data_IF_615709875708
#
_entry.id   IF_615709875708
#
_cell.length_a   1.000
_cell.length_b   1.000
_cell.length_c   1.000
_cell.angle_alpha   90.00
_cell.angle_beta   90.00
_cell.angle_gamma   90.00
#
_symmetry.space_group_name_H-M   'P 1'
#
loop_
_entity.id
_entity.type
_entity.pdbx_description
1 polymer ?
#
# COMPACT_ATOMS: atom_id res chain seq x y z
N UNK A 1 -16.94 0.62 0.83
CA UNK A 1 -17.58 0.29 2.03
C UNK A 1 -16.82 -0.06 3.12
N UNK A 2 -16.66 0.56 4.54
CA UNK A 2 -15.92 0.51 5.12
C UNK A 2 -16.15 -0.89 5.81
N UNK A 3 -14.88 -1.70 6.31
CA UNK A 3 -15.64 -3.16 7.17
C UNK A 3 -15.30 -3.06 8.57
N UNK A 4 -15.60 -3.02 9.41
CA UNK A 4 -15.19 -2.68 10.49
C UNK A 4 -14.35 -4.03 11.52
N UNK A 5 -15.08 -5.34 11.01
CA UNK A 5 -15.09 -6.40 11.58
C UNK A 5 -14.59 -7.66 10.15
N UNK A 6 -14.05 -8.19 9.87
CA UNK A 6 -13.35 -9.52 8.98
C UNK A 6 -14.92 -10.57 9.15
N UNK A 7 -15.57 -10.52 10.04
CA UNK A 7 -16.18 -11.87 10.35
C UNK A 7 -17.18 -11.88 8.91
N UNK A 8 -17.11 -12.94 8.00
CA UNK A 8 -17.98 -12.98 6.50
C UNK A 8 -17.27 -13.02 5.99
N UNK A 9 -16.09 -12.32 5.81
CA UNK A 9 -15.51 -11.92 4.19
C UNK A 9 -14.90 -12.88 4.48
N UNK A 10 -14.60 -12.95 2.74
CA UNK A 10 -13.67 -14.15 2.14
C UNK A 10 -12.02 -13.79 2.56
N UNK A 11 -11.63 -14.97 2.88
CA UNK A 11 -10.18 -14.47 2.96
C UNK A 11 -9.21 -14.33 1.89
N UNK A 12 -8.58 -13.73 2.42
CA UNK A 12 -7.51 -13.66 1.32
C UNK A 12 -6.89 -14.75 0.18
N UNK A 13 -6.51 -14.05 -1.13
CA UNK A 13 -6.42 -15.21 -1.65
C UNK A 13 -4.87 -15.99 -1.20
N UNK A 14 -4.71 -17.37 -1.76
CA UNK A 14 -3.38 -17.85 -1.02
C UNK A 14 -2.21 -17.52 -2.14
N UNK A 15 -1.80 -16.17 -2.60
CA UNK A 15 -0.80 -16.01 -3.75
C UNK A 15 0.27 -15.11 -2.71
N UNK A 16 1.29 -15.05 -3.11
CA UNK A 16 2.93 -14.92 -2.63
C UNK A 16 3.70 -14.47 -4.01
N UNK A 17 3.76 -12.63 -4.36
CA UNK A 17 4.49 -12.20 -5.15
C UNK A 17 4.92 -10.78 -4.86
N UNK A 18 5.95 -10.54 -5.89
CA UNK A 18 6.61 -9.23 -5.77
C UNK A 18 5.90 -8.86 -6.81
N UNK A 19 5.09 -7.25 -6.39
CA UNK A 19 4.13 -6.89 -7.62
C UNK A 19 5.08 -5.35 -7.80
N UNK A 20 6.39 -5.32 -7.55
CA UNK A 20 7.32 -4.37 -7.98
C UNK A 20 6.70 -3.00 -7.48
N UNK A 21 7.16 -1.64 -8.35
CA UNK A 21 6.95 -0.31 -7.43
C UNK A 21 5.63 0.00 -7.73
N UNK A 22 4.53 0.58 -7.05
CA UNK A 22 3.25 0.97 -6.93
C UNK A 22 3.37 2.24 -6.40
N UNK A 23 2.96 2.83 -6.72
CA UNK A 23 2.15 4.03 -6.13
C UNK A 23 1.80 3.92 -4.48
N UNK A 24 2.65 4.72 -3.86
CA UNK A 24 2.03 4.67 -2.17
C UNK A 24 0.75 5.94 -2.11
N UNK A 25 0.86 6.88 -2.53
CA UNK A 25 0.13 8.13 -2.23
C UNK A 25 0.84 9.34 -2.78
N UNK A 26 0.51 10.37 -2.80
CA UNK A 26 0.69 11.80 -3.05
C UNK A 26 1.13 12.54 -2.53
N UNK A 27 2.27 13.10 -2.02
CA UNK A 27 2.69 14.52 -1.24
C UNK A 27 2.14 15.39 -1.28
N UNK A 28 0.93 16.06 -0.48
CA UNK A 28 0.53 17.23 -0.73
C UNK A 28 1.12 18.33 0.37
N UNK A 29 2.45 18.37 0.68
CA UNK A 29 2.91 19.64 1.41
C UNK A 29 2.85 20.71 0.50
N UNK A 30 3.06 20.70 -0.66
CA UNK A 30 2.45 21.73 -1.82
C UNK A 30 1.32 21.29 -1.98
N UNK A 31 0.50 21.40 -1.63
CA UNK A 31 -1.15 21.30 -2.48
C UNK A 31 -1.12 21.94 -3.79
N UNK A 32 -0.39 22.76 -4.44
CA UNK A 32 -0.69 22.92 -5.57
C UNK A 32 0.39 22.21 -6.65
N UNK A 33 0.89 21.89 -5.89
CA UNK A 33 2.14 20.72 -6.52
C UNK A 33 2.52 19.28 -5.87
N UNK A 34 1.40 18.59 -6.05
CA UNK A 34 1.21 17.46 -5.34
C UNK A 34 2.34 16.30 -6.26
N UNK A 35 3.20 15.81 -5.76
CA UNK A 35 4.48 14.73 -5.58
C UNK A 35 3.87 13.52 -6.08
N UNK A 36 4.33 12.39 -6.42
CA UNK A 36 4.25 11.27 -6.29
C UNK A 36 5.22 10.32 -5.28
N UNK A 37 4.37 9.80 -4.45
CA UNK A 37 5.28 8.57 -3.55
C UNK A 37 4.97 7.55 -4.04
N UNK A 38 6.01 6.57 -4.18
CA UNK A 38 6.10 4.87 -4.81
C UNK A 38 6.66 4.39 -3.69
N UNK A 39 5.85 2.93 -3.29
CA UNK A 39 6.96 1.93 -2.44
C UNK A 39 7.05 0.61 -3.09
N UNK A 40 7.37 -0.67 -2.70
CA UNK A 40 8.36 -1.41 -3.94
C UNK A 40 7.13 -2.70 -2.53
N UNK A 41 6.24 -2.71 -3.70
CA UNK A 41 4.52 -3.81 -2.87
C UNK A 41 5.45 -5.22 -3.13
N UNK A 42 4.78 -5.87 -1.76
CA UNK A 42 4.99 -7.29 -1.85
C UNK A 42 3.72 -7.63 -1.42
N UNK A 43 3.08 -9.21 -1.91
CA UNK A 43 2.25 -10.12 -1.48
C UNK A 43 2.59 -10.58 -0.62
N UNK A 44 2.05 -11.28 0.70
CA UNK A 44 2.48 -12.06 1.26
C UNK A 44 0.94 -12.96 1.94
N UNK A 45 0.93 -13.92 1.01
CA UNK A 45 -0.90 -14.87 1.29
C UNK A 45 -2.08 -13.73 1.36
N UNK A 46 -1.59 -13.03 -0.16
CA UNK A 46 -2.76 -12.60 -0.61
C UNK A 46 -2.93 -11.41 0.49
N UNK A 47 -2.13 -10.98 1.39
CA UNK A 47 -1.80 -9.63 2.10
C UNK A 47 -0.91 -8.77 1.88
N UNK A 48 -1.00 -7.47 1.10
CA UNK A 48 -0.15 -6.41 0.90
C UNK A 48 0.14 -5.60 2.48
N UNK A 49 1.86 -5.45 3.01
CA UNK A 49 2.10 -4.58 3.81
C UNK A 49 2.21 -3.28 3.41
N UNK A 50 1.59 -2.39 3.51
CA UNK A 50 2.03 -0.91 3.51
C UNK A 50 2.53 -0.40 4.53
N UNK A 51 4.12 0.65 4.07
CA UNK A 51 4.86 0.83 5.09
C UNK A 51 4.42 2.11 5.63
N UNK A 52 5.15 2.51 6.68
CA UNK A 52 4.46 3.56 7.24
C UNK A 52 5.04 4.60 6.49
N UNK A 53 4.36 5.78 6.39
CA UNK A 53 4.50 6.96 5.35
C UNK A 53 5.69 7.50 5.30
N UNK A 54 6.77 7.43 6.74
CA UNK A 54 8.06 8.43 6.83
C UNK A 54 9.12 6.63 6.66
N UNK A 55 8.79 5.62 6.46
CA UNK A 55 9.96 4.66 6.51
C UNK A 55 10.40 4.83 4.96
N UNK A 56 12.01 4.53 5.24
CA UNK A 56 12.89 4.85 4.05
C UNK A 56 12.43 3.95 2.71
N UNK A 57 11.46 2.77 2.94
CA UNK A 57 10.86 2.12 1.93
C UNK A 57 10.02 2.71 1.12
N UNK A 58 9.43 3.65 1.50
CA UNK A 58 8.69 4.80 0.63
C UNK A 58 9.52 6.34 0.00
N UNK A 59 10.12 6.42 -1.52
CA UNK A 59 10.39 6.85 -2.06
C UNK A 59 9.74 7.67 -3.07
N UNK A 60 10.05 9.45 -2.91
CA UNK A 60 9.60 10.39 -3.77
C UNK A 60 9.59 11.82 -3.37
#
# INVERSE_FOLDING_TARGET
RLVERFEGEPGPISETRDLGWMLYDLDFSDPNDPTPLFFRARMENGVVHVPARNSEEVRG
#
